data_IF_505676210384
#
_entry.id   IF_505676210384
#
_cell.length_a   1.000
_cell.length_b   1.000
_cell.length_c   1.000
_cell.angle_alpha   90.00
_cell.angle_beta   90.00
_cell.angle_gamma   90.00
#
_symmetry.space_group_name_H-M   'P 1'
#
loop_
_entity.id
_entity.type
_entity.pdbx_description
1 polymer ?
#
# COMPACT_ATOMS: atom_id res chain seq x y z
N UNK A 1 0.71 6.30 -18.89
CA UNK A 1 1.04 5.33 -17.88
C UNK A 1 0.11 6.58 -16.31
N UNK A 2 -0.08 5.75 -15.42
CA UNK A 2 -0.83 6.74 -14.45
C UNK A 2 0.57 7.93 -13.77
N UNK A 3 -0.16 9.07 -13.24
CA UNK A 3 0.78 10.19 -12.36
C UNK A 3 -0.01 9.98 -10.81
N UNK A 4 1.41 9.52 -9.83
CA UNK A 4 1.11 9.62 -8.32
C UNK A 4 1.23 11.11 -8.13
N UNK A 5 1.26 11.85 -8.47
CA UNK A 5 0.97 13.49 -7.95
C UNK A 5 2.11 13.78 -7.00
N UNK A 6 2.00 14.54 -6.41
CA UNK A 6 3.16 15.27 -5.49
C UNK A 6 2.89 13.88 -4.14
N UNK A 7 4.38 14.05 -3.32
CA UNK A 7 4.61 13.26 -2.62
C UNK A 7 4.54 14.01 -1.27
N UNK A 8 4.71 13.09 -0.54
CA UNK A 8 4.50 13.62 1.18
C UNK A 8 6.21 13.20 1.85
N UNK A 9 6.44 14.15 2.83
CA UNK A 9 7.33 13.33 3.34
C UNK A 9 7.02 12.58 4.56
N UNK A 10 7.00 10.90 5.14
CA UNK A 10 6.54 10.39 6.34
C UNK A 10 6.66 11.30 7.57
N UNK A 11 5.60 11.62 8.14
CA UNK A 11 5.28 12.09 9.34
C UNK A 11 4.65 11.44 10.52
N UNK A 12 4.85 11.29 11.65
CA UNK A 12 3.77 11.14 12.64
C UNK A 12 2.30 11.88 12.44
N UNK A 13 1.28 11.32 12.12
CA UNK A 13 0.38 12.25 12.33
C UNK A 13 -1.05 11.41 12.97
N UNK A 14 -2.20 12.07 13.40
CA UNK A 14 -3.09 11.25 14.10
C UNK A 14 -4.06 10.62 12.88
N UNK A 15 -3.73 10.99 11.98
CA UNK A 15 -4.84 10.39 10.75
C UNK A 15 -3.84 10.39 9.49
N UNK A 16 -3.89 9.41 8.37
CA UNK A 16 -3.96 8.68 7.45
C UNK A 16 -4.52 8.52 6.41
N UNK A 17 -4.84 9.45 5.21
CA UNK A 17 -5.63 8.98 3.74
C UNK A 17 -6.35 7.43 3.75
N UNK A 18 -7.66 7.33 4.13
CA UNK A 18 -8.46 5.96 4.12
C UNK A 18 -7.89 5.01 4.87
N UNK A 19 -6.67 5.12 6.00
CA UNK A 19 -6.17 4.60 6.50
C UNK A 19 -7.17 4.15 8.24
N UNK A 20 -7.55 3.16 8.35
CA UNK A 20 -8.16 2.33 9.52
C UNK A 20 -7.72 2.69 10.94
N UNK A 21 -8.29 3.42 11.96
CA UNK A 21 -7.22 4.01 13.33
C UNK A 21 -6.25 2.81 13.84
N UNK A 22 -6.32 1.69 13.47
CA UNK A 22 -5.73 0.38 14.15
C UNK A 22 -4.31 0.36 13.11
N UNK A 23 -4.74 0.80 11.62
CA UNK A 23 -3.70 0.42 10.75
C UNK A 23 -2.60 1.91 10.76
N UNK A 24 -3.36 2.67 11.33
CA UNK A 24 -2.51 3.88 11.20
C UNK A 24 -1.84 3.87 12.63
N UNK A 25 -1.97 3.43 13.28
CA UNK A 25 -1.27 3.32 14.50
C UNK A 25 0.24 2.27 14.41
N UNK A 26 -0.39 1.73 12.93
CA UNK A 26 0.81 0.76 13.08
C UNK A 26 1.77 1.38 12.29
N UNK A 27 1.37 2.01 11.51
CA UNK A 27 2.13 3.27 10.42
C UNK A 27 3.06 3.82 10.99
N UNK A 28 2.08 4.58 12.35
CA UNK A 28 3.19 5.46 13.13
C UNK A 28 4.39 4.67 14.03
N UNK A 29 4.12 3.52 14.48
CA UNK A 29 5.30 3.01 15.24
C UNK A 29 5.87 2.55 14.04
N UNK A 30 5.62 2.50 12.26
CA UNK A 30 6.85 1.97 11.20
C UNK A 30 7.47 3.59 11.74
N UNK A 31 6.94 4.74 11.17
CA UNK A 31 7.57 6.05 11.02
C UNK A 31 8.86 6.26 12.56
N UNK A 32 8.12 6.09 13.42
CA UNK A 32 8.94 6.33 14.87
C UNK A 32 9.51 5.71 14.89
N UNK A 33 10.11 4.37 14.68
CA UNK A 33 10.86 3.50 15.48
C UNK A 33 11.89 2.79 14.24
N UNK A 34 11.32 2.91 13.08
CA UNK A 34 12.02 1.63 11.95
C UNK A 34 13.49 2.54 10.88
N UNK A 35 14.09 2.07 10.60
CA UNK A 35 15.30 2.13 9.74
C UNK A 35 14.82 2.10 8.33
N UNK A 36 13.92 1.64 7.76
CA UNK A 36 13.40 1.25 6.92
C UNK A 36 12.39 2.25 5.95
N UNK A 37 12.16 3.51 6.97
CA UNK A 37 11.41 4.44 6.36
C UNK A 37 11.58 5.20 5.37
N UNK A 38 10.58 5.01 4.00
CA UNK A 38 11.12 5.94 2.94
C UNK A 38 11.39 7.30 2.58
N UNK A 39 11.82 7.61 1.98
CA UNK A 39 12.30 9.29 1.82
C UNK A 39 10.59 9.98 1.17
N UNK A 40 9.82 8.91 0.12
CA UNK A 40 8.56 9.85 -0.16
C UNK A 40 7.56 9.14 0.35
N UNK A 41 6.17 9.41 0.38
CA UNK A 41 4.92 7.89 0.35
C UNK A 41 4.20 9.67 -0.10
N UNK A 42 3.20 8.44 -0.79
CA UNK A 42 1.72 8.93 -1.11
C UNK A 42 1.24 8.15 -0.72
N UNK A 43 -0.30 8.16 0.10
CA UNK A 43 -1.28 7.70 0.61
C UNK A 43 -2.57 7.12 -0.28
N UNK A 44 -3.01 5.95 -0.30
CA UNK A 44 -4.34 5.80 -1.07
C UNK A 44 -4.07 5.91 -2.15
N UNK A 45 -3.05 5.10 -3.21
CA UNK A 45 -2.96 4.75 -3.99
C UNK A 45 -3.72 4.15 -4.85
N UNK A 46 -4.79 4.46 -5.81
CA UNK A 46 -5.39 3.62 -6.35
C UNK A 46 -4.95 2.79 -7.41
N UNK A 47 -5.71 1.42 -7.82
CA UNK A 47 -5.26 0.57 -8.37
C UNK A 47 -5.64 -0.32 -9.04
N UNK A 48 -5.84 -0.97 -10.32
CA UNK A 48 -6.93 -2.11 -11.10
C UNK A 48 -7.92 -1.11 -11.45
N UNK A 49 -9.15 -2.11 -11.85
CA UNK A 49 -10.11 -1.16 -12.34
C UNK A 49 -11.31 -1.10 -11.75
N UNK A 50 -12.21 0.24 -11.96
CA UNK A 50 -13.24 0.42 -11.00
C UNK A 50 -14.57 -0.79 -11.91
N UNK A 51 -15.43 -1.00 -11.11
CA UNK A 51 -16.87 -1.48 -11.74
C UNK A 51 -17.24 -0.68 -12.39
N UNK A 52 -17.60 -1.58 -13.51
CA UNK A 52 -18.25 -0.79 -14.70
C UNK A 52 -19.67 0.04 -14.41
N UNK A 53 -20.10 0.74 -14.98
CA UNK A 53 -21.18 2.29 -15.20
C UNK A 53 -21.99 1.25 -15.92
N UNK A 54 -23.37 1.39 -16.02
CA UNK A 54 -23.82 1.14 -17.13
C UNK A 54 -23.97 2.26 -18.14
N UNK A 55 -24.10 1.93 -19.56
CA UNK A 55 -24.01 3.04 -20.96
C UNK A 55 -24.70 3.75 -20.21
N UNK A 56 -24.85 5.27 -20.57
CA UNK A 56 -25.54 6.26 -20.74
C UNK A 56 -25.71 6.96 -19.24
N UNK A 57 -25.27 6.83 -18.37
CA UNK A 57 -24.87 7.16 -16.78
C UNK A 57 -23.88 8.18 -17.11
N UNK A 58 -24.56 9.66 -16.51
CA UNK A 58 -23.86 10.57 -16.30
C UNK A 58 -22.36 10.60 -16.57
N UNK A 59 -21.49 11.77 -16.42
CA UNK A 59 -20.00 11.17 -16.38
C UNK A 59 -20.02 11.17 -15.17
N UNK A 60 -20.51 12.28 -14.15
CA UNK A 60 -20.15 12.08 -12.52
C UNK A 60 -20.06 10.67 -11.86
N UNK A 61 -21.02 9.86 -12.65
CA UNK A 61 -21.17 8.25 -11.84
C UNK A 61 -20.07 8.03 -12.15
N UNK A 62 -19.50 8.13 -13.49
CA UNK A 62 -18.30 7.12 -14.29
C UNK A 62 -17.09 7.34 -13.04
N UNK A 63 -16.98 8.49 -13.14
CA UNK A 63 -16.00 9.20 -12.03
C UNK A 63 -16.13 8.78 -10.79
N UNK A 64 -17.30 9.15 -10.12
CA UNK A 64 -17.38 8.73 -9.17
C UNK A 64 -16.85 7.01 -8.61
N UNK A 65 -17.47 6.10 -9.45
CA UNK A 65 -17.40 4.47 -9.56
C UNK A 65 -15.61 4.44 -9.86
N UNK A 66 -14.52 5.05 -10.12
CA UNK A 66 -13.51 4.97 -10.65
C UNK A 66 -12.70 5.04 -9.08
N UNK A 67 -13.26 6.53 -8.65
CA UNK A 67 -12.94 7.06 -7.14
C UNK A 67 -13.13 6.03 -6.03
N UNK A 68 -14.05 5.60 -6.11
CA UNK A 68 -14.55 4.87 -5.17
C UNK A 68 -14.67 3.32 -4.82
N UNK A 69 -14.35 2.45 -6.28
CA UNK A 69 -14.47 0.85 -6.36
C UNK A 69 -13.28 0.81 -6.16
N UNK A 70 -12.06 1.33 -7.67
CA UNK A 70 -10.80 0.88 -7.66
C UNK A 70 -10.08 0.52 -6.05
N UNK A 71 -9.19 -0.60 -6.26
CA UNK A 71 -8.12 -1.07 -5.01
C UNK A 71 -7.53 -0.02 -4.67
N UNK A 72 -7.02 0.19 -3.75
CA UNK A 72 -6.48 1.22 -2.49
C UNK A 72 -5.54 0.50 -2.11
N UNK A 73 -3.68 0.68 -2.42
CA UNK A 73 -2.84 0.75 -1.73
C UNK A 73 -2.81 1.61 -0.71
N UNK A 74 -2.36 1.49 0.79
CA UNK A 74 -1.99 1.95 1.91
C UNK A 74 -1.13 3.20 1.73
N UNK A 75 0.29 2.64 1.66
CA UNK A 75 1.28 3.38 1.34
C UNK A 75 1.93 2.97 0.08
N UNK A 76 2.58 4.13 -0.93
CA UNK A 76 3.88 4.15 -2.01
C UNK A 76 5.22 4.49 -0.93
N UNK A 77 5.96 4.05 -1.05
CA UNK A 77 7.04 4.62 -0.45
C UNK A 77 8.58 4.48 -1.58
N UNK A 78 9.00 5.53 -1.32
CA UNK A 78 10.05 5.78 -2.65
C UNK A 78 11.50 5.80 -1.92
N UNK A 79 12.61 5.49 -1.98
CA UNK A 79 13.55 5.38 -1.49
C UNK A 79 14.78 5.48 -2.25
N UNK A 80 15.29 6.59 -3.16
CA UNK A 80 16.02 6.48 -4.29
C UNK A 80 15.58 5.67 -5.67
N UNK A 81 15.30 4.73 -5.98
CA UNK A 81 15.44 3.96 -6.71
C UNK A 81 14.48 2.65 -6.47
N UNK A 82 14.28 2.46 -5.29
CA UNK A 82 13.38 1.62 -4.21
C UNK A 82 11.96 1.86 -4.47
N UNK A 83 11.52 0.74 -4.84
CA UNK A 83 10.02 1.53 -4.60
C UNK A 83 8.85 0.62 -3.65
N UNK A 84 8.54 1.01 -2.74
CA UNK A 84 7.62 0.33 -1.15
C UNK A 84 6.34 0.06 -1.81
N UNK A 85 5.11 -0.58 -1.74
CA UNK A 85 4.40 -0.96 -2.07
C UNK A 85 3.55 -1.45 -0.83
N UNK A 86 3.53 -0.74 0.04
CA UNK A 86 3.11 -0.80 1.66
C UNK A 86 1.60 -0.95 2.27
N UNK A 87 1.21 -2.26 2.95
CA UNK A 87 0.04 -2.57 3.61
C UNK A 87 0.26 -2.28 4.84
N UNK A 88 -0.71 -1.81 6.04
CA UNK A 88 -0.27 -1.50 7.53
C UNK A 88 -1.65 -2.54 7.72
N UNK A 89 -1.30 -3.37 8.75
CA UNK A 89 -2.47 -4.27 8.96
C UNK A 89 -2.47 -4.57 10.63
N UNK A 90 -2.80 -5.03 11.59
CA UNK A 90 -2.58 -5.81 12.80
C UNK A 90 -2.07 -7.05 12.86
N UNK A 91 -2.71 -7.85 11.70
CA UNK A 91 -2.03 -9.27 11.75
C UNK A 91 -1.67 -9.14 10.13
N UNK A 92 -0.58 -9.89 10.08
CA UNK A 92 -0.35 -10.45 8.78
C UNK A 92 0.02 -12.03 8.68
N UNK A 93 -1.17 -12.46 7.97
CA UNK A 93 -1.65 -13.77 7.42
C UNK A 93 -1.70 -13.89 5.94
N UNK A 94 -2.55 -14.92 5.63
CA UNK A 94 -2.67 -15.52 4.02
C UNK A 94 -3.04 -14.24 3.18
N UNK A 95 -3.92 -13.26 3.88
CA UNK A 95 -4.71 -12.20 2.83
C UNK A 95 -3.96 -11.18 2.67
N UNK A 96 -3.13 -10.70 3.56
CA UNK A 96 -1.85 -10.08 3.82
C UNK A 96 -0.76 -10.01 2.66
N UNK A 97 -0.72 -11.69 2.74
CA UNK A 97 0.03 -12.45 1.31
C UNK A 97 -0.28 -11.46 0.17
N UNK A 98 -1.55 -12.34 -0.36
CA UNK A 98 -2.14 -12.25 -1.50
C UNK A 98 -2.25 -10.30 -1.80
N UNK A 99 -2.58 -9.37 -0.95
CA UNK A 99 -2.65 -8.52 -1.29
C UNK A 99 -1.62 -7.78 -1.55
N UNK A 100 -0.42 -7.75 -0.55
CA UNK A 100 0.82 -7.32 -0.77
C UNK A 100 1.21 -7.72 -2.24
N UNK A 101 1.26 -9.21 -2.74
CA UNK A 101 2.03 -9.43 -3.74
C UNK A 101 1.14 -9.10 -5.33
N UNK A 102 -0.05 -8.79 -5.31
CA UNK A 102 -1.14 -8.17 -6.13
C UNK A 102 -0.88 -6.73 -6.43
N UNK A 103 -0.54 -5.90 -5.07
CA UNK A 103 -0.80 -4.78 -5.11
C UNK A 103 0.70 -4.01 -5.83
N UNK A 104 1.74 -4.92 -5.47
CA UNK A 104 2.93 -4.84 -6.08
C UNK A 104 2.89 -4.95 -7.63
N UNK A 105 2.36 -5.76 -7.73
CA UNK A 105 2.29 -6.04 -9.42
C UNK A 105 1.20 -4.98 -10.29
N UNK A 106 0.28 -4.53 -9.74
CA UNK A 106 -0.88 -3.83 -10.11
C UNK A 106 -0.04 -2.38 -10.09
N UNK A 107 0.63 -2.07 -8.95
CA UNK A 107 1.39 -0.88 -9.09
C UNK A 107 2.44 -1.00 -10.26
N UNK A 108 3.23 -1.95 -10.82
CA UNK A 108 4.15 -1.84 -11.54
C UNK A 108 3.57 -1.49 -12.57
N UNK A 109 2.45 -2.41 -13.10
CA UNK A 109 1.94 -2.30 -14.13
C UNK A 109 0.76 -0.63 -14.72
N UNK A 110 0.35 -0.36 -13.61
CA UNK A 110 -0.06 0.81 -14.19
C UNK A 110 0.86 2.63 -13.66
N UNK A 111 1.43 2.49 -12.94
CA UNK A 111 2.59 3.58 -12.78
C UNK A 111 3.85 3.19 -13.34
N UNK A 112 4.67 2.04 -13.46
CA UNK A 112 5.47 1.77 -13.84
C UNK A 112 6.57 2.37 -13.79
N UNK A 113 7.05 2.67 -12.44
CA UNK A 113 7.96 3.79 -11.86
C UNK A 113 9.43 3.50 -12.19
N UNK A 114 10.27 3.87 -12.37
CA UNK A 114 11.96 3.70 -12.48
C UNK A 114 12.71 2.76 -11.51
N UNK A 115 12.75 1.64 -11.81
CA UNK A 115 13.91 0.99 -10.74
C UNK A 115 12.82 -0.26 -10.04
N UNK A 116 13.25 -0.71 -9.23
CA UNK A 116 12.83 -2.24 -8.11
C UNK A 116 11.32 -1.34 -7.50
N UNK A 117 10.70 -2.31 -7.45
CA UNK A 117 9.38 -2.41 -6.62
C UNK A 117 9.04 -3.55 -6.14
N UNK A 118 9.15 -3.51 -4.36
CA UNK A 118 8.94 -4.64 -3.61
C UNK A 118 7.72 -4.51 -2.47
N UNK A 119 7.01 -4.96 -2.31
CA UNK A 119 5.36 -5.45 -1.59
C UNK A 119 6.39 -5.16 -0.24
N UNK A 120 5.72 -4.21 0.61
CA UNK A 120 6.26 -4.12 1.93
C UNK A 120 4.42 -4.75 3.28
N UNK A 121 4.85 -5.26 3.66
CA UNK A 121 3.80 -5.36 5.02
C UNK A 121 4.35 -4.77 6.14
N UNK A 122 3.94 -3.98 6.79
CA UNK A 122 4.13 -3.54 8.32
C UNK A 122 2.80 -3.82 9.03
N UNK A 123 3.17 -4.57 10.50
CA UNK A 123 2.13 -5.06 10.66
C UNK A 123 3.02 -5.42 12.53
N UNK A 124 1.63 -5.84 13.52
CA UNK A 124 2.01 -5.91 14.88
C UNK A 124 2.34 -7.40 15.02
N UNK A 125 1.97 -8.17 14.37
CA UNK A 125 1.90 -9.74 14.48
C UNK A 125 2.21 -10.58 12.80
N UNK A 126 3.09 -11.39 13.14
CA UNK A 126 3.36 -12.18 11.50
C UNK A 126 2.26 -13.21 12.07
N UNK A 127 1.63 -14.10 11.44
CA UNK A 127 1.11 -15.61 11.68
C UNK A 127 2.52 -16.46 10.86
N UNK A 128 3.64 -17.16 11.84
CA UNK A 128 4.07 -17.92 11.97
C UNK A 128 4.53 -18.87 10.48
N UNK A 129 3.08 -19.67 10.27
CA UNK A 129 2.95 -20.33 9.38
C UNK A 129 3.70 -20.06 7.89
N UNK A 130 2.63 -18.48 7.70
CA UNK A 130 2.76 -17.54 6.25
C UNK A 130 4.22 -16.79 6.22
N UNK A 131 4.98 -16.87 7.44
CA UNK A 131 6.41 -16.18 7.22
C UNK A 131 7.21 -16.81 5.88
N UNK A 132 7.43 -17.99 5.76
CA UNK A 132 8.50 -18.61 4.97
C UNK A 132 7.55 -18.24 3.48
N UNK A 133 6.38 -18.06 3.30
CA UNK A 133 6.08 -17.74 2.13
C UNK A 133 6.25 -16.91 2.13
N UNK A 134 5.99 -15.63 2.52
CA UNK A 134 6.23 -14.13 2.23
C UNK A 134 7.81 -14.46 2.19
N UNK A 135 8.49 -14.60 2.48
CA UNK A 135 10.69 -14.69 2.41
C UNK A 135 10.28 -15.06 0.96
N UNK A 136 9.93 -16.20 0.62
CA UNK A 136 9.99 -16.93 -0.74
C UNK A 136 9.27 -15.89 -1.85
N UNK A 137 8.01 -15.49 -1.68
CA UNK A 137 7.22 -13.98 -2.26
C UNK A 137 7.94 -12.87 -2.92
N UNK A 138 9.52 -12.61 -1.93
CA UNK A 138 9.70 -11.50 -1.74
C UNK A 138 8.83 -10.51 -1.11
N UNK A 139 8.15 -10.52 0.09
CA UNK A 139 7.31 -9.67 0.60
C UNK A 139 7.76 -9.13 1.45
N UNK A 140 8.51 -8.19 1.87
CA UNK A 140 9.31 -7.77 3.27
C UNK A 140 8.12 -7.57 4.32
N UNK A 141 8.41 -7.84 5.40
CA UNK A 141 7.75 -7.88 6.16
C UNK A 141 8.59 -7.10 7.78
N UNK A 142 7.67 -6.34 8.36
CA UNK A 142 8.59 -4.95 9.43
C UNK A 142 7.28 -5.54 10.40
N UNK A 143 7.48 -6.43 11.41
CA UNK A 143 6.56 -6.36 12.97
C UNK A 143 6.97 -5.16 14.05
N UNK A 144 6.12 -4.17 13.72
CA UNK A 144 6.30 -2.81 14.81
C UNK A 144 5.72 -3.22 16.13
N UNK A 145 4.91 -4.46 16.15
CA UNK A 145 4.14 -4.49 17.40
C UNK A 145 5.32 -4.72 18.75
N UNK A 146 4.99 -5.37 19.76
CA UNK A 146 6.21 -5.56 21.34
C UNK A 146 5.68 -6.81 21.33
#
# INVERSE_FOLDING_TARGET
LADLGPSMTPKISVRYPHMMPEDTLIWRKFVENSDGIPDEVWYDVRVGKAVEVPSGQPEWMVKFAEYSTRKRIDIVGRRGLLWMVIEAKPRAGVVALGQAVYYAWAFSQEYNPPGRVIPVIVTDVVDEDVQPVFDRAGVLVYAVGV
#
